data_IF_163156642969
#
_entry.id   IF_163156642969
#
_cell.length_a   1.000
_cell.length_b   1.000
_cell.length_c   1.000
_cell.angle_alpha   90.00
_cell.angle_beta   90.00
_cell.angle_gamma   90.00
#
_symmetry.space_group_name_H-M   'P 1'
#
loop_
_entity.id
_entity.type
_entity.pdbx_description
1 polymer ?
#
# COMPACT_ATOMS: atom_id res chain seq x y z
N UNK A 1 -33.93 -8.70 12.97
CA UNK A 1 -32.44 -8.97 12.78
C UNK A 1 -31.59 -8.00 12.34
N UNK A 2 -30.72 -7.60 13.40
CA UNK A 2 -30.04 -6.23 13.31
C UNK A 2 -28.95 -6.35 12.29
N UNK A 3 -28.84 -5.85 10.91
CA UNK A 3 -27.71 -5.36 10.42
C UNK A 3 -26.50 -4.66 11.30
N UNK A 4 -25.79 -5.09 11.63
CA UNK A 4 -24.59 -4.75 12.10
C UNK A 4 -23.86 -4.09 11.05
N UNK A 5 -23.89 -2.60 11.15
CA UNK A 5 -23.03 -2.18 9.94
C UNK A 5 -21.71 -2.93 10.21
N UNK A 6 -21.36 -3.86 9.14
CA UNK A 6 -19.79 -3.45 9.13
C UNK A 6 -19.04 -2.49 8.78
N UNK A 7 -18.82 -1.47 9.70
CA UNK A 7 -18.30 -0.36 8.92
C UNK A 7 -17.05 -0.84 8.02
N UNK A 8 -17.37 -0.19 6.82
CA UNK A 8 -16.39 -0.82 5.34
C UNK A 8 -14.85 0.37 5.70
N UNK A 9 -13.93 -0.47 5.80
CA UNK A 9 -12.86 0.27 5.09
C UNK A 9 -12.86 0.61 3.55
N UNK A 10 -12.15 1.59 3.63
CA UNK A 10 -11.58 2.53 1.71
C UNK A 10 -10.29 2.77 1.78
N UNK A 11 -10.11 2.56 0.13
CA UNK A 11 -8.65 2.73 -0.25
C UNK A 11 -8.91 3.92 -0.62
N UNK A 12 -8.00 4.60 -0.93
CA UNK A 12 -7.31 5.89 -1.52
C UNK A 12 -5.79 5.79 -1.98
N UNK A 13 -5.67 6.12 -3.36
CA UNK A 13 -4.31 6.19 -4.14
C UNK A 13 -3.95 7.72 -3.42
N UNK A 14 -2.88 8.24 -3.08
CA UNK A 14 -2.13 9.86 -2.80
C UNK A 14 -1.92 10.35 -4.48
N UNK A 15 -1.74 11.59 -4.37
CA UNK A 15 -1.36 12.32 -5.63
C UNK A 15 -0.14 11.53 -5.89
N UNK A 16 1.12 11.86 -5.09
CA UNK A 16 2.04 10.80 -5.38
C UNK A 16 2.71 9.47 -5.57
N UNK A 17 1.70 8.71 -4.89
CA UNK A 17 1.99 7.88 -5.22
C UNK A 17 0.87 7.06 -6.54
N UNK A 18 -0.03 8.00 -7.26
CA UNK A 18 -0.38 8.39 -8.69
C UNK A 18 0.93 8.63 -9.43
N UNK A 19 1.54 9.56 -9.18
CA UNK A 19 2.95 9.74 -10.15
C UNK A 19 3.49 9.19 -10.11
N UNK A 20 4.04 8.19 -8.87
CA UNK A 20 4.99 7.19 -9.03
C UNK A 20 4.79 5.84 -10.19
N UNK A 21 3.43 5.71 -9.44
CA UNK A 21 2.65 4.42 -10.37
C UNK A 21 2.42 4.89 -12.49
N UNK A 22 2.40 6.49 -12.76
CA UNK A 22 2.13 6.75 -14.29
C UNK A 22 3.65 7.09 -14.34
N UNK A 23 5.18 7.27 -13.57
CA UNK A 23 6.57 7.10 -14.11
C UNK A 23 6.61 5.33 -14.12
N UNK A 24 6.07 4.96 -13.07
CA UNK A 24 6.00 3.09 -13.24
C UNK A 24 6.04 2.75 -14.70
N UNK A 25 5.00 2.82 -14.82
CA UNK A 25 3.92 2.36 -16.43
C UNK A 25 5.02 2.95 -17.47
N UNK A 26 5.82 3.96 -17.67
CA UNK A 26 7.04 4.30 -18.40
C UNK A 26 8.03 3.59 -18.92
N UNK A 27 8.17 2.99 -17.20
CA UNK A 27 9.80 2.18 -16.98
C UNK A 27 9.31 0.49 -17.40
N UNK A 28 8.04 0.03 -16.50
CA UNK A 28 8.15 -1.01 -16.61
C UNK A 28 6.45 -1.30 -16.74
N UNK A 29 5.61 -1.32 -17.64
CA UNK A 29 4.07 -1.42 -17.89
C UNK A 29 3.65 -2.08 -17.06
N UNK A 30 4.51 -3.53 -16.79
CA UNK A 30 3.37 -4.94 -16.31
C UNK A 30 3.28 -4.83 -15.24
N UNK A 31 4.62 -4.18 -14.46
CA UNK A 31 4.89 -4.05 -13.17
C UNK A 31 4.10 -3.38 -12.68
N UNK A 32 3.63 -2.03 -13.27
CA UNK A 32 2.67 -0.92 -13.22
C UNK A 32 1.20 -1.83 -12.78
N UNK A 33 0.93 -2.15 -14.17
CA UNK A 33 -0.75 -2.70 -14.59
C UNK A 33 -0.62 -3.57 -13.12
N UNK A 34 0.07 -4.75 -12.63
CA UNK A 34 0.26 -5.62 -11.43
C UNK A 34 0.07 -5.15 -10.07
N UNK A 35 0.48 -3.82 -9.78
CA UNK A 35 0.02 -2.91 -8.79
C UNK A 35 -1.12 -2.09 -8.87
N UNK A 36 -1.68 -1.74 -10.08
CA UNK A 36 -2.95 -1.30 -10.30
C UNK A 36 -3.97 -2.19 -10.16
N UNK A 37 -4.18 -2.82 -11.39
CA UNK A 37 -4.86 -4.54 -10.50
C UNK A 37 -4.89 -4.62 -9.21
N UNK A 38 -4.17 -4.38 -8.36
CA UNK A 38 -4.06 -5.17 -7.27
C UNK A 38 -4.88 -4.04 -6.37
N UNK A 39 -5.22 -2.64 -6.55
CA UNK A 39 -4.95 -1.74 -5.74
C UNK A 39 -6.75 -1.80 -6.13
N UNK A 40 -7.37 -1.55 -7.19
CA UNK A 40 -8.48 -1.70 -7.67
C UNK A 40 -9.87 -3.01 -6.85
N UNK A 41 -8.90 -3.94 -7.28
CA UNK A 41 -9.31 -5.41 -6.46
C UNK A 41 -9.33 -5.48 -5.11
N UNK A 42 -8.00 -4.62 -4.07
CA UNK A 42 -8.43 -4.18 -2.71
C UNK A 42 -8.89 -3.29 -2.43
N UNK A 43 -9.32 -2.27 -3.31
CA UNK A 43 -10.48 -1.18 -2.95
C UNK A 43 -12.49 -1.80 -3.00
N UNK A 44 -12.56 -2.81 -3.48
CA UNK A 44 -13.35 -3.74 -3.82
C UNK A 44 -12.97 -4.47 -3.10
N UNK A 45 -12.80 -4.97 -2.22
CA UNK A 45 -12.77 -6.21 -0.89
C UNK A 45 -12.30 -5.99 0.20
N UNK A 46 -12.99 -6.08 0.73
CA UNK A 46 -13.58 -5.68 2.10
C UNK A 46 -12.59 -6.66 3.10
N UNK A 47 -12.62 -8.70 2.83
CA UNK A 47 -11.55 -9.11 3.26
C UNK A 47 -10.19 -8.68 2.88
N UNK A 48 -9.81 -8.31 1.94
CA UNK A 48 -8.70 -7.79 1.65
C UNK A 48 -8.03 -6.77 2.60
N UNK A 49 -8.89 -6.02 2.51
CA UNK A 49 -8.84 -4.59 3.67
C UNK A 49 -8.62 -4.62 5.08
N UNK A 50 -9.24 -6.17 5.57
CA UNK A 50 -9.36 -6.40 6.99
C UNK A 50 -7.65 -6.82 6.87
N UNK A 51 -6.91 -7.93 6.11
CA UNK A 51 -5.70 -8.16 6.09
C UNK A 51 -4.56 -7.03 5.95
N UNK A 52 -4.81 -6.00 5.56
CA UNK A 52 -3.73 -5.04 5.91
C UNK A 52 -3.46 -4.42 6.66
N UNK A 53 -3.58 -4.36 7.65
CA UNK A 53 -3.50 -4.43 9.12
C UNK A 53 -2.96 -5.83 9.82
N UNK A 54 -2.86 -6.80 8.99
CA UNK A 54 -1.85 -7.81 9.78
C UNK A 54 -0.13 -7.95 9.36
N UNK A 55 0.08 -7.43 9.95
CA UNK A 55 2.00 -7.64 10.21
C UNK A 55 2.36 -9.31 10.19
N UNK A 56 2.65 -9.53 8.90
CA UNK A 56 3.49 -10.52 8.23
C UNK A 56 2.37 -11.51 7.74
N UNK A 57 1.18 -11.01 7.69
CA UNK A 57 0.29 -11.39 6.87
C UNK A 57 0.94 -12.24 5.23
N UNK A 58 0.10 -12.99 4.65
CA UNK A 58 0.61 -13.59 3.50
C UNK A 58 -0.64 -14.54 2.97
N UNK A 59 -1.05 -13.78 1.76
CA UNK A 59 -1.85 -14.55 1.20
C UNK A 59 -1.15 -15.40 0.25
N UNK A 60 -1.97 -16.77 0.04
CA UNK A 60 -1.67 -17.56 -1.21
C UNK A 60 -2.75 -17.82 -2.29
N UNK A 61 -3.71 -16.96 -2.33
CA UNK A 61 -4.47 -16.79 -3.34
C UNK A 61 -3.64 -16.59 -4.61
N UNK A 62 -4.36 -18.15 -6.02
CA UNK A 62 -4.19 -17.73 -7.43
C UNK A 62 -4.40 -16.77 -7.69
N UNK A 63 -3.55 -15.99 -7.72
CA UNK A 63 -4.25 -14.17 -8.65
C UNK A 63 -4.22 -12.92 -7.37
N UNK A 64 -4.26 -13.50 -6.27
CA UNK A 64 -4.25 -12.51 -5.30
C UNK A 64 -3.09 -13.27 -3.95
N UNK A 65 -2.11 -12.89 -4.63
CA UNK A 65 -1.15 -13.39 -3.72
C UNK A 65 -0.18 -12.15 -3.19
N UNK A 66 -0.26 -11.91 -1.66
CA UNK A 66 0.33 -10.88 -1.89
C UNK A 66 0.70 -10.90 0.02
N UNK A 67 2.20 -9.86 0.61
CA UNK A 67 2.29 -9.70 1.93
C UNK A 67 2.29 -8.91 2.39
N UNK A 68 2.25 -8.34 3.48
CA UNK A 68 2.41 -7.27 4.39
C UNK A 68 3.15 -7.55 5.34
N UNK A 69 4.33 -6.32 5.41
CA UNK A 69 5.26 -6.24 6.82
C UNK A 69 4.75 -4.61 7.40
N UNK A 70 5.28 -4.78 8.53
CA UNK A 70 5.56 -2.76 8.69
C UNK A 70 6.85 -2.15 8.44
N UNK A 71 7.15 -1.26 7.94
CA UNK A 71 8.36 -0.21 7.86
C UNK A 71 8.70 0.05 9.12
N UNK A 72 9.62 -1.15 9.54
CA UNK A 72 10.09 -1.13 11.31
C UNK A 72 11.01 -0.25 11.22
N UNK A 73 11.38 0.49 10.38
CA UNK A 73 12.28 2.40 11.06
C UNK A 73 11.33 2.94 11.46
N UNK A 74 10.51 3.76 11.23
CA UNK A 74 9.42 4.36 10.88
C UNK A 74 7.95 3.57 11.17
N UNK A 75 8.20 3.04 12.04
CA UNK A 75 6.43 2.26 12.78
C UNK A 75 6.01 2.47 14.01
N UNK A 76 7.22 2.92 14.75
CA UNK A 76 6.62 3.97 16.01
C UNK A 76 6.34 5.24 15.97
N UNK A 77 6.50 5.71 14.75
CA UNK A 77 6.09 7.21 14.30
C UNK A 77 5.08 7.36 13.34
N UNK A 78 4.95 6.63 12.47
CA UNK A 78 4.26 6.71 11.65
C UNK A 78 3.15 5.60 11.39
N UNK A 79 3.17 3.99 11.59
CA UNK A 79 2.80 3.40 11.62
C UNK A 79 2.48 2.91 9.78
N UNK A 80 3.58 3.22 9.60
CA UNK A 80 3.83 3.13 7.96
C UNK A 80 3.93 1.29 7.62
N UNK A 81 2.84 0.47 6.90
CA UNK A 81 3.10 -1.01 6.19
C UNK A 81 3.48 -0.58 4.63
N UNK A 82 4.32 -1.90 4.24
CA UNK A 82 4.60 -2.26 3.34
C UNK A 82 3.75 -3.49 2.71
N UNK A 83 3.32 -3.17 1.50
CA UNK A 83 3.13 -4.56 0.51
C UNK A 83 3.79 -4.89 -0.83
N UNK A 84 3.98 -6.09 -0.43
CA UNK A 84 4.88 -6.83 -1.33
C UNK A 84 3.91 -7.74 -2.71
N UNK A 85 3.88 -7.43 -3.80
CA UNK A 85 2.70 -8.34 -4.67
C UNK A 85 3.39 -9.48 -4.99
N UNK A 86 3.31 -10.51 -5.35
CA UNK A 86 3.39 -11.90 -6.21
C UNK A 86 2.37 -12.48 -7.13
N UNK A 87 2.89 -13.13 -7.98
CA UNK A 87 1.47 -13.85 -8.86
C UNK A 87 0.83 -12.89 -9.83
N UNK A 88 0.95 -11.44 -9.99
CA UNK A 88 0.44 -10.58 -11.24
C UNK A 88 1.21 -10.57 -12.25
N UNK A 89 0.74 -10.86 -13.30
CA UNK A 89 1.64 -10.60 -14.64
C UNK A 89 2.55 -9.68 -14.54
N UNK A 90 3.68 -10.25 -14.74
CA UNK A 90 4.66 -9.03 -14.69
C UNK A 90 5.75 -9.08 -13.43
N UNK A 91 6.81 -7.72 -13.49
CA UNK A 91 7.56 -7.76 -12.00
C UNK A 91 7.14 -6.81 -10.88
N UNK A 92 5.72 -6.98 -10.69
CA UNK A 92 5.49 -6.55 -9.66
C UNK A 92 5.83 -6.90 -8.38
N UNK A 93 6.65 -7.97 -8.03
CA UNK A 93 7.09 -8.23 -7.42
C UNK A 93 8.90 -7.48 -6.99
N UNK A 94 8.76 -7.27 -8.15
CA UNK A 94 9.65 -6.05 -7.71
C UNK A 94 9.85 -4.60 -7.46
N UNK A 95 8.60 -4.27 -7.13
CA UNK A 95 8.16 -2.98 -6.37
C UNK A 95 7.74 -3.27 -4.89
N UNK A 96 7.33 -2.23 -3.94
CA UNK A 96 6.67 -1.88 -2.95
C UNK A 96 5.77 -0.76 -2.52
N UNK A 97 4.77 -1.21 -2.55
CA UNK A 97 3.86 -0.17 -2.18
C UNK A 97 3.39 -0.11 -0.91
N UNK A 98 3.83 1.36 -0.86
CA UNK A 98 4.08 1.73 0.82
C UNK A 98 2.64 2.90 1.32
N UNK A 99 1.65 2.20 2.65
CA UNK A 99 0.45 2.84 2.89
C UNK A 99 0.42 2.78 4.22
N UNK A 100 -0.55 3.47 5.00
CA UNK A 100 -0.49 3.72 6.03
C UNK A 100 -2.78 3.98 5.85
N UNK A 101 -2.98 3.52 7.58
CA UNK A 101 -4.12 3.44 7.66
C UNK A 101 -4.45 4.39 8.49
N UNK A 102 -6.12 5.07 8.72
CA UNK A 102 -6.21 6.60 8.93
C UNK A 102 -7.69 5.85 9.61
N UNK A 103 -6.99 5.28 11.06
CA UNK A 103 -8.16 4.85 11.97
C UNK A 103 -9.61 5.79 12.11
N UNK A 104 -9.37 7.21 12.34
CA UNK A 104 -10.77 7.66 12.31
C UNK A 104 -11.70 7.44 10.77
N UNK A 105 -10.63 7.86 9.56
CA UNK A 105 -11.53 7.90 8.37
C UNK A 105 -11.87 6.24 7.93
N UNK A 106 -11.26 5.48 8.44
CA UNK A 106 -10.71 3.40 8.30
C UNK A 106 -10.74 3.73 6.96
N UNK A 107 -9.76 4.03 6.40
CA UNK A 107 -9.35 4.50 5.25
C UNK A 107 -7.85 3.92 4.87
N UNK A 108 -7.62 3.27 4.46
CA UNK A 108 -6.17 3.15 3.50
C UNK A 108 -5.68 4.32 2.68
N UNK A 109 -4.49 4.82 2.94
CA UNK A 109 -3.72 5.99 2.13
C UNK A 109 -2.67 5.16 1.35
N UNK A 110 -2.53 5.07 0.15
CA UNK A 110 -1.41 4.55 -0.47
C UNK A 110 -0.68 5.71 -0.59
N UNK A 111 0.62 5.80 -0.41
CA UNK A 111 1.71 6.80 -0.33
C UNK A 111 2.62 7.11 -1.15
N UNK A 112 3.29 5.65 -1.73
CA UNK A 112 4.20 5.76 -2.76
C UNK A 112 4.19 4.37 -3.16
N UNK A 113 5.06 4.39 -4.28
CA UNK A 113 5.63 3.30 -4.82
C UNK A 113 6.91 2.69 -4.58
N UNK A 114 7.81 2.11 -4.25
CA UNK A 114 9.15 2.12 -4.16
C UNK A 114 9.79 0.67 -4.90
N UNK A 115 11.38 0.61 -5.63
CA UNK A 115 11.47 -0.39 -6.11
C UNK A 115 11.66 -1.36 -4.99
N UNK A 116 12.06 -2.80 -5.33
CA UNK A 116 12.65 -3.56 -4.31
C UNK A 116 13.71 -3.11 -2.87
N UNK A 117 14.60 -2.93 -3.88
CA UNK A 117 15.96 -2.32 -3.33
C UNK A 117 16.23 -1.34 -2.39
N UNK A 118 15.32 -0.46 -2.67
CA UNK A 118 15.05 0.81 -1.77
C UNK A 118 15.30 0.41 -0.54
N UNK A 119 16.67 1.37 0.03
CA UNK A 119 17.02 1.12 1.49
C UNK A 119 16.32 1.57 2.55
N UNK A 120 15.24 2.34 2.76
CA UNK A 120 14.21 2.60 3.64
C UNK A 120 15.03 3.41 4.82
N UNK A 121 16.10 4.59 4.47
CA UNK A 121 16.82 5.74 4.78
C UNK A 121 15.60 6.64 5.44
N UNK A 122 15.63 6.57 6.44
CA UNK A 122 14.41 7.80 7.38
C UNK A 122 15.43 9.34 6.10
N UNK A 123 16.62 9.64 6.05
CA UNK A 123 17.18 10.88 5.33
C UNK A 123 16.66 11.04 3.84
N UNK A 124 16.05 9.83 3.33
CA UNK A 124 16.47 9.05 1.56
C UNK A 124 15.15 10.59 1.15
N UNK A 125 15.47 11.40 0.32
CA UNK A 125 14.17 12.25 -0.09
C UNK A 125 12.84 11.38 -0.42
N UNK A 126 12.17 10.44 -1.09
CA UNK A 126 11.40 9.81 -1.07
C UNK A 126 10.46 9.70 0.05
N UNK A 127 11.22 9.30 1.66
CA UNK A 127 11.18 8.99 2.60
C UNK A 127 10.33 9.74 3.22
N UNK A 128 11.53 11.44 3.20
CA UNK A 128 11.06 12.50 3.78
C UNK A 128 9.60 12.94 2.93
N UNK A 129 9.52 12.64 1.33
CA UNK A 129 7.95 12.90 0.80
C UNK A 129 7.21 12.18 1.78
N UNK A 130 7.27 10.98 2.26
CA UNK A 130 5.81 9.97 2.85
C UNK A 130 5.33 10.24 3.83
N UNK A 131 6.96 10.71 4.51
CA UNK A 131 6.27 11.20 5.93
C UNK A 131 5.38 12.49 5.78
N UNK A 132 6.19 13.61 4.86
CA UNK A 132 5.14 14.73 4.84
C UNK A 132 3.32 14.27 3.82
N UNK A 133 3.50 13.78 3.06
CA UNK A 133 1.99 13.02 2.80
C UNK A 133 1.38 12.40 3.97
N UNK A 134 1.51 11.68 4.94
CA UNK A 134 1.31 10.84 6.07
C UNK A 134 0.62 12.24 6.73
N UNK A 135 1.98 13.09 7.20
CA UNK A 135 0.99 14.56 8.10
C UNK A 135 0.04 15.55 7.59
N UNK A 136 0.54 15.86 6.21
CA UNK A 136 -0.81 16.63 5.36
C UNK A 136 -2.36 15.85 5.59
N UNK A 137 -1.81 14.21 5.45
CA UNK A 137 -3.39 13.81 5.49
C UNK A 137 -3.93 13.35 7.03
N UNK A 138 -3.11 14.08 8.17
CA UNK A 138 -3.64 14.14 9.57
C UNK A 138 -3.68 12.36 9.56
N UNK A 139 -3.01 11.14 9.76
CA UNK A 139 -3.22 9.88 10.00
C UNK A 139 -2.37 9.98 11.39
N UNK A 140 -3.51 9.70 12.41
CA UNK A 140 -2.86 9.93 13.45
C UNK A 140 -2.11 8.84 14.16
#
# INVERSE_FOLDING_TARGET
MKYSRVSAYSMSIHEDAEKDLEALYEVDEKGAAGIDVFLEEAASSQTVLDHLLENRYRSYDAGFDFEVRRWESLWKHYGLWRLRLFGFAGDAASYRVIYAFHGKQRRYYILGIVPRDFDYDPKHHFTQRIVNSYQALGIP
#
